data_IF_609317035721
#
_entry.id   IF_609317035721
#
_cell.length_a   1.000
_cell.length_b   1.000
_cell.length_c   1.000
_cell.angle_alpha   90.00
_cell.angle_beta   90.00
_cell.angle_gamma   90.00
#
_symmetry.space_group_name_H-M   'P 1'
#
loop_
_entity.id
_entity.type
_entity.pdbx_description
1 polymer ?
#
# COMPACT_ATOMS: atom_id res chain seq x y z
N UNK A 1 5.53 -13.98 22.43
CA UNK A 1 4.29 -13.99 21.52
C UNK A 1 4.64 -12.52 21.18
N UNK A 2 5.32 -12.04 20.28
CA UNK A 2 5.68 -10.61 19.92
C UNK A 2 4.69 -9.46 19.69
N UNK A 3 3.31 -9.95 20.13
CA UNK A 3 2.30 -9.06 19.62
C UNK A 3 1.54 -9.00 21.40
N UNK A 4 2.11 -9.47 22.35
CA UNK A 4 1.96 -9.36 23.55
C UNK A 4 1.96 -7.92 24.27
N UNK A 5 0.85 -8.02 25.61
CA UNK A 5 0.71 -6.57 25.80
C UNK A 5 1.56 -5.97 26.33
N UNK A 6 2.93 -6.02 26.65
CA UNK A 6 4.18 -5.34 26.86
C UNK A 6 5.17 -5.58 25.96
N UNK A 7 5.91 -4.36 25.64
CA UNK A 7 6.83 -4.25 24.41
C UNK A 7 8.15 -4.61 24.80
N UNK A 8 8.68 -5.65 24.20
CA UNK A 8 9.54 -6.14 24.14
C UNK A 8 11.33 -5.51 23.31
N UNK A 9 12.22 -5.32 24.44
CA UNK A 9 13.45 -4.55 23.43
C UNK A 9 13.57 -5.00 21.95
N UNK A 10 13.27 -5.93 21.26
CA UNK A 10 13.15 -6.26 19.85
C UNK A 10 12.35 -5.30 19.04
N UNK A 11 11.15 -4.93 19.71
CA UNK A 11 10.05 -4.29 19.38
C UNK A 11 10.36 -3.05 19.71
N UNK A 12 11.13 -2.66 20.57
CA UNK A 12 11.53 -0.90 20.24
C UNK A 12 12.68 -0.52 19.35
N UNK A 13 13.32 -1.94 18.89
CA UNK A 13 14.21 -1.42 17.67
C UNK A 13 13.45 -1.61 16.17
N UNK A 14 12.82 -2.68 16.74
CA UNK A 14 11.14 -2.40 15.37
C UNK A 14 11.16 -1.31 14.83
N UNK A 15 10.41 -0.64 15.69
CA UNK A 15 9.69 0.55 16.15
C UNK A 15 10.30 1.91 15.47
N UNK A 16 11.34 1.58 15.68
CA UNK A 16 12.75 2.62 15.37
C UNK A 16 13.05 2.94 13.86
N UNK A 17 13.49 1.19 13.66
CA UNK A 17 13.67 0.90 12.09
C UNK A 17 12.59 1.71 11.27
N UNK A 18 10.98 0.34 11.62
CA UNK A 18 9.97 0.79 10.99
C UNK A 18 9.86 2.55 10.58
N UNK A 19 9.72 3.12 11.85
CA UNK A 19 9.64 4.93 11.84
C UNK A 19 10.59 5.53 11.11
N UNK A 20 11.65 5.18 10.93
CA UNK A 20 13.24 5.82 9.87
C UNK A 20 12.41 5.33 8.05
N UNK A 21 11.98 3.80 8.06
CA UNK A 21 11.63 3.43 6.82
C UNK A 21 10.56 4.06 6.39
N UNK A 22 9.64 4.44 7.02
CA UNK A 22 8.12 5.12 6.99
C UNK A 22 8.49 6.69 6.39
N UNK A 23 9.50 7.03 7.31
CA UNK A 23 9.85 8.40 6.97
C UNK A 23 10.58 8.82 5.51
N UNK A 24 11.02 7.91 5.48
CA UNK A 24 12.07 7.99 3.94
C UNK A 24 10.74 7.94 2.99
N UNK A 25 10.04 6.77 3.02
CA UNK A 25 8.91 6.78 2.20
C UNK A 25 7.75 8.11 1.91
N UNK A 26 8.07 9.04 2.87
CA UNK A 26 7.15 10.07 3.26
C UNK A 26 7.53 11.09 2.45
N UNK A 27 9.28 11.20 2.73
CA UNK A 27 9.94 11.85 2.15
C UNK A 27 9.76 11.88 0.36
N UNK A 28 9.82 10.77 0.27
CA UNK A 28 9.91 9.99 -1.67
C UNK A 28 8.23 10.68 -2.08
N UNK A 29 7.31 10.10 -1.58
CA UNK A 29 6.27 10.62 -1.82
C UNK A 29 6.13 12.33 -1.56
N UNK A 30 6.55 12.72 -1.06
CA UNK A 30 6.79 14.43 -0.92
C UNK A 30 7.65 14.55 -2.27
N UNK A 31 8.49 14.17 -2.27
CA UNK A 31 9.33 14.52 -4.12
C UNK A 31 8.45 14.04 -5.26
N UNK A 32 7.75 13.34 -5.50
CA UNK A 32 6.78 12.35 -6.14
C UNK A 32 5.60 13.42 -6.43
N UNK A 33 4.71 13.32 -4.91
CA UNK A 33 3.89 14.36 -5.51
C UNK A 33 3.74 16.09 -5.53
N UNK A 34 5.59 16.80 -5.05
CA UNK A 34 5.89 18.05 -5.60
C UNK A 34 6.23 17.83 -7.00
N UNK A 35 6.23 17.04 -7.52
CA UNK A 35 7.05 16.95 -9.21
C UNK A 35 5.60 16.58 -9.78
N UNK A 36 4.70 16.01 -9.14
CA UNK A 36 2.98 15.80 -10.03
C UNK A 36 2.99 17.37 -10.15
N UNK A 37 2.94 17.91 -9.16
CA UNK A 37 1.79 18.92 -8.73
C UNK A 37 2.12 20.31 -9.32
N UNK A 38 3.83 20.40 -9.52
CA UNK A 38 4.33 21.56 -10.41
C UNK A 38 4.47 21.12 -11.81
N UNK A 39 4.24 19.54 -12.06
CA UNK A 39 4.35 19.14 -13.67
C UNK A 39 5.85 19.13 -14.11
N UNK A 40 6.65 18.90 -12.96
CA UNK A 40 8.26 18.65 -13.20
C UNK A 40 8.05 17.55 -14.18
N UNK A 41 9.42 18.22 -15.31
CA UNK A 41 9.22 17.32 -16.56
C UNK A 41 9.79 15.78 -16.29
N UNK A 42 11.02 15.92 -15.01
CA UNK A 42 11.55 14.41 -14.87
C UNK A 42 10.28 13.28 -14.53
N UNK A 43 9.16 13.97 -13.67
CA UNK A 43 7.59 13.26 -13.91
C UNK A 43 7.44 12.77 -15.27
N UNK A 44 7.22 13.39 -16.10
CA UNK A 44 6.61 13.26 -17.54
C UNK A 44 8.01 12.31 -18.21
N UNK A 45 9.06 12.04 -18.21
CA UNK A 45 10.16 11.66 -18.54
C UNK A 45 9.61 10.07 -18.04
N UNK A 46 9.87 9.59 -16.71
CA UNK A 46 8.96 9.05 -16.12
C UNK A 46 7.98 8.09 -16.41
N UNK A 47 6.52 8.69 -16.28
CA UNK A 47 5.38 8.58 -16.92
C UNK A 47 5.76 7.99 -18.51
N UNK A 48 6.10 8.85 -19.29
CA UNK A 48 6.34 8.41 -20.81
C UNK A 48 7.16 6.86 -21.11
N UNK A 49 8.41 6.65 -20.47
CA UNK A 49 9.36 5.52 -20.16
C UNK A 49 8.38 4.51 -19.69
N UNK A 50 7.99 4.63 -18.91
CA UNK A 50 6.85 3.25 -18.00
C UNK A 50 6.00 2.95 -18.54
N UNK A 51 4.98 3.50 -19.33
CA UNK A 51 4.06 3.39 -20.20
C UNK A 51 4.72 3.05 -21.12
N UNK A 52 5.31 3.71 -22.16
CA UNK A 52 6.23 2.45 -23.26
C UNK A 52 6.76 1.04 -22.87
N UNK A 53 7.59 0.85 -21.95
CA UNK A 53 7.78 -0.35 -21.01
C UNK A 53 6.75 -1.23 -20.76
N UNK A 54 5.90 -0.30 -20.52
CA UNK A 54 4.86 -1.36 -20.11
C UNK A 54 3.26 -1.81 -21.07
N UNK A 55 3.47 -0.42 -22.02
CA UNK A 55 2.48 -0.77 -23.07
C UNK A 55 2.91 -1.00 -24.38
N UNK A 56 3.76 -1.70 -24.60
CA UNK A 56 4.20 -1.53 -26.19
C UNK A 56 4.71 -2.78 -25.97
N UNK A 57 4.10 -3.67 -26.84
CA UNK A 57 3.21 -4.13 -27.73
C UNK A 57 1.49 -3.69 -26.37
N UNK A 58 0.75 -2.79 -27.10
CA UNK A 58 -0.40 -2.24 -26.28
C UNK A 58 -1.58 -3.99 -25.69
N UNK A 59 -2.16 -3.52 -25.21
CA UNK A 59 -2.94 -4.76 -24.07
C UNK A 59 -3.52 -5.33 -25.36
N UNK A 60 -4.01 -7.06 -25.35
CA UNK A 60 -4.36 -7.09 -26.15
C UNK A 60 -5.73 -7.75 -25.85
N UNK A 61 -7.06 -7.09 -26.78
CA UNK A 61 -8.31 -7.48 -26.37
C UNK A 61 -8.88 -9.04 -26.34
N UNK A 62 -8.99 -9.85 -25.01
CA UNK A 62 -9.66 -10.98 -25.17
C UNK A 62 -8.52 -11.69 -24.96
N UNK A 63 -7.00 -11.53 -24.45
CA UNK A 63 -6.03 -12.42 -24.01
C UNK A 63 -6.11 -12.82 -22.87
N UNK A 64 -5.74 -14.21 -22.45
CA UNK A 64 -5.49 -14.65 -21.18
C UNK A 64 -5.04 -13.46 -19.90
N UNK A 65 -3.74 -12.98 -20.05
CA UNK A 65 -3.08 -12.59 -19.68
C UNK A 65 -4.03 -11.05 -19.19
N UNK A 66 -4.91 -10.44 -20.23
CA UNK A 66 -5.91 -9.16 -19.91
C UNK A 66 -6.57 -9.63 -18.95
N UNK A 67 -6.74 -10.79 -18.47
CA UNK A 67 -8.24 -11.18 -18.14
C UNK A 67 -8.00 -11.71 -16.62
N UNK A 68 -6.40 -11.91 -16.67
CA UNK A 68 -6.21 -12.08 -15.00
C UNK A 68 -5.82 -11.28 -14.56
N UNK A 69 -5.25 -10.12 -15.69
CA UNK A 69 -5.11 -8.31 -15.01
C UNK A 69 -6.58 -7.71 -14.34
N UNK A 70 -7.63 -8.40 -15.06
CA UNK A 70 -8.72 -7.93 -14.97
C UNK A 70 -9.20 -8.53 -13.12
N UNK A 71 -8.94 -9.87 -13.11
CA UNK A 71 -9.55 -10.36 -12.45
C UNK A 71 -8.05 -10.45 -10.98
N UNK A 72 -7.15 -9.81 -11.25
CA UNK A 72 -5.72 -9.70 -10.28
C UNK A 72 -6.47 -8.03 -9.56
N UNK A 73 -6.69 -7.24 -9.89
CA UNK A 73 -6.62 -5.67 -9.66
C UNK A 73 -8.26 -5.67 -8.55
N UNK A 74 -9.06 -6.55 -8.20
CA UNK A 74 -10.06 -6.65 -7.21
C UNK A 74 -9.34 -7.18 -5.81
N UNK A 75 -8.51 -7.39 -6.14
CA UNK A 75 -8.06 -7.51 -4.76
C UNK A 75 -6.87 -6.33 -4.10
N UNK A 76 -6.86 -5.14 -5.13
CA UNK A 76 -6.47 -4.14 -4.78
C UNK A 76 -7.68 -2.77 -4.39
N UNK A 77 -8.94 -3.15 -4.27
CA UNK A 77 -10.00 -2.67 -4.44
C UNK A 77 -10.08 -2.34 -2.77
N UNK A 78 -10.59 -1.07 -2.50
CA UNK A 78 -11.12 -0.56 -0.96
C UNK A 78 -12.22 -1.37 -0.77
N UNK A 79 -13.09 -1.41 -1.41
CA UNK A 79 -14.36 -2.60 -1.28
C UNK A 79 -14.43 -3.55 -0.76
N UNK A 80 -13.12 -4.09 -1.06
CA UNK A 80 -12.65 -5.57 -0.75
C UNK A 80 -11.47 -5.47 0.75
N UNK A 81 -10.33 -4.96 0.14
CA UNK A 81 -9.35 -4.63 1.49
C UNK A 81 -10.26 -4.11 2.97
N UNK A 82 -11.06 -2.67 2.82
CA UNK A 82 -11.68 -2.36 4.14
C UNK A 82 -12.62 -3.98 5.02
N UNK A 83 -13.54 -4.21 4.13
CA UNK A 83 -13.73 -5.45 4.97
C UNK A 83 -13.43 -6.66 5.60
N UNK A 84 -12.27 -6.99 4.75
CA UNK A 84 -11.46 -8.05 5.22
C UNK A 84 -10.41 -7.38 6.24
N UNK A 85 -10.02 -6.08 6.46
CA UNK A 85 -9.24 -5.39 7.46
C UNK A 85 -10.09 -5.39 8.59
N UNK A 86 -11.52 -5.06 8.44
CA UNK A 86 -12.18 -5.00 9.84
C UNK A 86 -12.50 -6.55 10.32
N UNK A 87 -12.66 -7.37 9.16
CA UNK A 87 -12.64 -9.22 9.91
C UNK A 87 -11.15 -9.25 10.26
N UNK A 88 -10.42 -8.96 10.16
CA UNK A 88 -9.04 -9.38 10.62
C UNK A 88 -8.95 -8.36 11.93
N UNK A 89 -9.69 -7.29 12.12
CA UNK A 89 -9.66 -6.45 13.31
C UNK A 89 -10.43 -7.14 14.65
N UNK A 90 -11.11 -7.61 13.78
CA UNK A 90 -12.48 -8.40 14.73
C UNK A 90 -11.93 -9.89 15.15
N UNK A 91 -11.53 -10.64 14.51
CA UNK A 91 -10.33 -11.66 14.74
C UNK A 91 -9.60 -11.46 15.71
N UNK A 92 -8.46 -10.35 15.36
CA UNK A 92 -7.51 -10.03 16.61
C UNK A 92 -7.86 -9.67 17.99
N UNK A 93 -9.49 -8.96 17.78
CA UNK A 93 -10.66 -9.02 18.95
C UNK A 93 -10.76 -10.23 19.88
N UNK A 94 -11.10 -11.12 18.97
CA UNK A 94 -11.32 -12.31 19.75
C UNK A 94 -9.99 -13.05 20.01
N UNK A 95 -9.23 -12.92 19.68
CA UNK A 95 -7.64 -13.27 20.50
C UNK A 95 -7.32 -12.35 21.37
N UNK A 96 -8.19 -11.51 21.67
CA UNK A 96 -7.65 -10.72 23.23
C UNK A 96 -6.67 -10.06 22.90
N UNK A 97 -6.17 -9.50 21.65
CA UNK A 97 -5.44 -8.44 20.99
C UNK A 97 -5.78 -7.23 20.28
N UNK A 98 -6.72 -6.86 21.00
CA UNK A 98 -7.74 -5.37 20.82
C UNK A 98 -7.30 -4.60 20.08
N UNK A 99 -6.26 -3.97 21.10
CA UNK A 99 -5.30 -2.62 20.49
C UNK A 99 -4.84 -3.12 18.63
N UNK A 100 -4.43 -4.27 18.69
CA UNK A 100 -3.53 -4.73 17.63
C UNK A 100 -5.04 -4.63 16.12
N UNK A 101 -5.93 -5.60 16.77
CA UNK A 101 -6.96 -4.79 15.77
C UNK A 101 -7.71 -3.72 15.34
N UNK A 102 -7.85 -2.91 16.39
CA UNK A 102 -8.52 -1.35 15.81
C UNK A 102 -7.05 -0.70 15.35
N UNK A 103 -5.81 -1.10 15.39
CA UNK A 103 -4.62 -0.24 14.59
C UNK A 103 -4.84 -1.04 13.58
N UNK A 104 -4.81 -2.32 13.35
CA UNK A 104 -5.09 -2.56 11.87
C UNK A 104 -6.08 -2.35 10.74
N UNK A 105 -7.28 -2.36 11.33
CA UNK A 105 -8.55 -1.90 10.87
C UNK A 105 -8.27 -0.24 10.65
N UNK A 106 -8.07 0.78 11.46
CA UNK A 106 -7.90 2.27 11.36
C UNK A 106 -6.94 2.85 10.56
N UNK A 107 -5.82 1.94 10.70
CA UNK A 107 -4.63 2.32 9.68
C UNK A 107 -5.50 2.16 8.23
N UNK A 108 -5.98 0.94 7.78
CA UNK A 108 -6.70 0.39 6.55
C UNK A 108 -7.42 2.25 6.23
N UNK A 109 -8.58 2.14 7.43
CA UNK A 109 -9.43 3.30 6.73
C UNK A 109 -9.19 4.65 6.99
N UNK A 110 -8.12 5.10 7.80
CA UNK A 110 -7.12 6.19 7.73
C UNK A 110 -6.56 6.77 6.62
N UNK A 111 -5.78 5.62 5.91
CA UNK A 111 -5.10 5.40 4.82
C UNK A 111 -6.12 5.44 3.70
N UNK A 112 -7.21 4.76 3.36
CA UNK A 112 -8.42 5.33 2.44
C UNK A 112 -8.93 7.09 2.60
N UNK A 113 -9.32 7.34 3.84
CA UNK A 113 -9.48 8.42 3.99
C UNK A 113 -8.37 9.59 3.34
N UNK A 114 -7.37 9.59 3.88
CA UNK A 114 -5.81 10.20 3.63
C UNK A 114 -6.04 10.10 1.61
N UNK A 115 -6.09 8.99 1.21
CA UNK A 115 -6.35 9.00 -0.65
C UNK A 115 -6.87 9.64 -0.82
N UNK A 116 -8.37 9.72 -1.14
CA UNK A 116 -9.53 10.37 -1.09
C UNK A 116 -9.52 11.91 -0.88
N UNK A 117 -8.64 12.58 0.10
CA UNK A 117 -8.41 14.23 0.56
C UNK A 117 -7.59 14.51 -0.41
N UNK A 118 -6.22 13.28 -0.84
CA UNK A 118 -4.79 14.02 -1.87
C UNK A 118 -5.71 14.18 -3.34
N UNK A 119 -6.48 13.09 -3.49
CA UNK A 119 -6.80 13.05 -4.70
C UNK A 119 -8.03 14.82 -4.74
N UNK A 120 -8.42 14.49 -4.42
CA UNK A 120 -9.16 16.28 -4.28
C UNK A 120 -8.30 17.14 -4.19
N UNK A 121 -7.03 17.16 -3.36
CA UNK A 121 -5.93 17.87 -3.39
C UNK A 121 -5.47 18.71 -4.96
N UNK A 122 -4.76 17.71 -5.36
CA UNK A 122 -3.48 17.35 -6.56
C UNK A 122 -4.65 17.41 -7.45
N UNK A 123 -5.77 16.73 -8.31
CA UNK A 123 -6.71 16.82 -8.58
C UNK A 123 -6.32 16.69 -10.12
N UNK A 124 -5.17 15.56 -10.01
CA UNK A 124 -4.70 15.52 -11.37
C UNK A 124 -5.75 14.42 -12.41
N UNK A 125 -5.84 14.75 -13.97
CA UNK A 125 -6.32 14.34 -15.02
C UNK A 125 -6.21 12.53 -14.92
N UNK A 126 -6.91 12.20 -15.50
CA UNK A 126 -6.30 10.43 -15.93
C UNK A 126 -5.70 10.76 -17.36
N UNK A 127 -4.45 9.19 -17.24
CA UNK A 127 -4.43 9.23 -18.91
C UNK A 127 -5.26 9.40 -19.68
N UNK A 128 -5.61 9.72 -21.15
CA UNK A 128 -5.95 9.69 -22.01
C UNK A 128 -5.90 8.58 -23.05
N UNK A 129 -5.87 7.37 -23.12
CA UNK A 129 -5.83 6.45 -23.80
C UNK A 129 -6.28 6.06 -25.24
N UNK A 130 -5.71 5.55 -25.84
CA UNK A 130 -7.22 5.29 -27.16
C UNK A 130 -6.96 3.85 -26.97
N UNK A 131 -8.47 3.29 -26.83
CA UNK A 131 -8.57 2.28 -26.10
C UNK A 131 -8.67 2.04 -24.59
N UNK A 132 -9.47 2.87 -24.15
CA UNK A 132 -10.17 2.36 -22.55
C UNK A 132 -10.42 0.96 -22.46
N UNK A 133 -9.62 0.08 -21.74
CA UNK A 133 -9.96 -0.75 -21.35
C UNK A 133 -11.10 -1.40 -19.79
N UNK A 134 -10.92 0.14 -19.05
CA UNK A 134 -11.64 -0.01 -18.22
C UNK A 134 -11.75 1.21 -17.95
N UNK A 135 -13.16 1.64 -17.72
CA UNK A 135 -13.67 3.34 -17.07
C UNK A 135 -13.28 3.25 -15.82
N UNK A 136 -12.74 4.55 -15.88
CA UNK A 136 -11.91 4.92 -14.35
C UNK A 136 -12.40 6.34 -13.90
N UNK A 137 -13.14 6.76 -12.75
CA UNK A 137 -13.72 8.15 -12.45
C UNK A 137 -12.97 8.39 -11.40
N UNK A 138 -12.93 9.82 -11.22
CA UNK A 138 -12.48 10.65 -10.20
C UNK A 138 -10.73 11.13 -10.84
N UNK A 139 -10.21 11.60 -9.75
CA UNK A 139 -8.83 11.94 -10.18
C UNK A 139 -7.72 10.73 -9.97
N UNK A 140 -6.89 11.56 -10.81
CA UNK A 140 -5.98 10.32 -11.05
C UNK A 140 -4.92 9.86 -10.09
N UNK A 141 -3.85 11.05 -8.87
CA UNK A 141 -3.16 11.10 -7.99
C UNK A 141 -3.39 10.37 -6.83
N UNK A 142 -3.14 10.04 -5.99
CA UNK A 142 -2.55 9.02 -6.29
C UNK A 142 -3.35 8.01 -6.48
N UNK A 143 -2.19 7.02 -7.12
CA UNK A 143 -3.41 5.68 -7.25
C UNK A 143 -3.88 4.82 -6.04
N UNK A 144 -5.27 4.59 -6.38
CA UNK A 144 -5.79 4.23 -5.11
C UNK A 144 -5.37 2.40 -5.06
N UNK A 145 -4.86 1.81 -5.76
CA UNK A 145 -4.90 0.38 -5.92
C UNK A 145 -3.32 0.52 -5.32
N UNK A 146 -2.60 0.89 -5.88
CA UNK A 146 -1.22 0.96 -5.00
C UNK A 146 -1.04 1.65 -3.76
N UNK A 147 -1.84 2.58 -3.76
CA UNK A 147 -1.63 2.74 -1.95
C UNK A 147 -2.56 1.56 -0.96
N UNK A 148 -3.90 0.74 -1.48
CA UNK A 148 -4.25 -0.17 -0.95
C UNK A 148 -3.66 -1.14 -0.55
N UNK A 149 -3.26 -1.72 -2.09
CA UNK A 149 -2.22 -2.78 -1.96
C UNK A 149 -1.05 -2.83 -0.78
N UNK A 150 0.06 -1.63 -0.95
CA UNK A 150 1.07 -1.33 -0.16
C UNK A 150 0.48 -1.56 1.20
N UNK A 151 -0.23 -0.50 1.63
CA UNK A 151 -1.19 -0.17 2.66
C UNK A 151 -1.62 -1.96 3.34
N UNK A 152 -2.32 -2.53 2.42
CA UNK A 152 -2.75 -3.44 3.40
C UNK A 152 -2.25 -4.75 3.40
N UNK A 153 -1.72 -5.33 2.16
CA UNK A 153 -0.77 -6.58 2.09
C UNK A 153 0.75 -5.94 2.73
N UNK A 154 1.35 -4.42 2.57
CA UNK A 154 2.45 -4.46 3.28
C UNK A 154 2.35 -4.42 4.93
N UNK A 155 1.07 -4.01 5.50
CA UNK A 155 0.68 -4.14 6.93
C UNK A 155 0.83 -5.41 7.39
N UNK A 156 0.29 -6.58 6.67
CA UNK A 156 0.37 -8.17 6.42
C UNK A 156 1.22 -8.51 7.21
N UNK A 157 2.43 -8.35 5.26
CA UNK A 157 3.85 -8.71 5.73
C UNK A 157 4.65 -8.21 6.65
N UNK A 158 4.55 -6.94 6.93
CA UNK A 158 4.74 -6.92 8.41
C UNK A 158 4.49 -7.45 9.92
N UNK A 159 3.14 -7.78 10.23
CA UNK A 159 2.57 -8.09 10.88
C UNK A 159 3.42 -9.83 10.69
N UNK A 160 3.47 -10.40 9.29
CA UNK A 160 4.08 -11.81 9.60
C UNK A 160 5.15 -11.59 9.64
N UNK A 161 6.21 -10.80 9.79
CA UNK A 161 8.08 -10.28 10.04
C UNK A 161 8.11 -10.80 11.11
N UNK A 162 7.00 -9.48 12.44
CA UNK A 162 6.80 -9.71 13.43
C UNK A 162 6.22 -11.11 14.26
N UNK A 163 5.89 -12.00 13.28
CA UNK A 163 4.83 -13.05 13.99
C UNK A 163 6.22 -14.08 14.76
N UNK A 164 5.69 -15.32 15.21
CA UNK A 164 6.00 -16.87 15.46
C UNK A 164 6.46 -17.34 14.65
N UNK A 165 5.40 -17.21 13.15
CA UNK A 165 5.53 -18.10 12.34
C UNK A 165 7.56 -18.53 12.14
N UNK A 166 7.56 -19.72 11.08
CA UNK A 166 8.73 -20.24 11.15
C UNK A 166 9.29 -19.06 9.90
N UNK A 167 10.82 -19.08 10.32
CA UNK A 167 11.54 -18.58 9.15
C UNK A 167 11.21 -18.52 7.64
N UNK A 168 10.74 -19.91 7.72
CA UNK A 168 10.57 -20.23 6.01
C UNK A 168 9.27 -19.51 5.72
N UNK A 169 8.14 -19.80 6.42
CA UNK A 169 6.93 -18.93 6.02
C UNK A 169 6.83 -17.45 6.22
N UNK A 170 7.87 -16.79 6.89
CA UNK A 170 8.48 -15.33 7.15
C UNK A 170 8.81 -15.32 5.79
N UNK A 171 9.59 -15.75 4.96
CA UNK A 171 10.69 -15.10 4.15
C UNK A 171 9.21 -15.56 2.78
N UNK A 172 8.62 -16.46 2.54
CA UNK A 172 7.77 -17.00 1.27
C UNK A 172 6.54 -17.02 1.54
N UNK A 173 6.31 -16.13 2.49
CA UNK A 173 4.67 -15.31 2.64
C UNK A 173 4.95 -14.02 2.33
N UNK A 174 6.37 -13.39 3.16
CA UNK A 174 6.51 -12.07 2.48
C UNK A 174 6.78 -12.11 1.07
N UNK A 175 7.80 -12.43 0.45
CA UNK A 175 7.58 -12.59 -1.45
C UNK A 175 6.16 -13.10 -1.72
N UNK A 176 5.60 -13.64 -1.46
CA UNK A 176 3.86 -13.21 -2.08
C UNK A 176 3.23 -12.07 -2.12
N UNK A 177 3.70 -11.80 -0.78
CA UNK A 177 2.60 -10.68 -0.53
C UNK A 177 3.26 -9.33 -1.19
N UNK A 178 4.59 -9.05 -1.01
CA UNK A 178 5.39 -7.93 -1.99
C UNK A 178 5.30 -8.48 -3.50
N UNK A 179 5.33 -9.29 -4.09
CA UNK A 179 4.79 -9.88 -5.48
C UNK A 179 3.36 -9.01 -5.68
N UNK A 180 2.17 -9.21 -5.02
CA UNK A 180 1.29 -9.32 -5.05
C UNK A 180 0.99 -7.28 -5.30
N UNK A 181 1.72 -6.65 -4.55
CA UNK A 181 1.78 -5.34 -4.34
C UNK A 181 2.35 -4.84 -5.35
N UNK A 182 3.55 -5.34 -6.02
CA UNK A 182 3.81 -5.06 -7.46
C UNK A 182 3.08 -5.45 -8.51
N UNK A 183 2.45 -6.43 -8.60
CA UNK A 183 1.40 -6.57 -10.07
C UNK A 183 0.06 -6.24 -9.46
N UNK A 184 -0.18 -5.69 -8.32
CA UNK A 184 -1.35 -4.60 -8.62
C UNK A 184 -1.01 -3.39 -8.90
N UNK A 185 0.12 -2.49 -8.70
CA UNK A 185 0.85 -1.63 -8.88
C UNK A 185 0.96 -1.11 -10.60
N UNK A 186 1.47 -2.54 -11.12
CA UNK A 186 1.51 -2.77 -12.78
C UNK A 186 0.02 -2.79 -13.00
N UNK A 187 -1.00 -3.53 -12.95
CA UNK A 187 -2.19 -2.97 -13.36
C UNK A 187 -2.23 -1.98 -13.72
N UNK A 188 -2.04 -1.01 -12.81
CA UNK A 188 -2.80 0.01 -13.20
C UNK A 188 -2.50 1.17 -14.27
N UNK A 189 -1.32 0.46 -15.04
CA UNK A 189 0.06 0.97 -15.88
C UNK A 189 -0.77 0.48 -17.03
N UNK A 190 -0.64 -0.93 -16.83
CA UNK A 190 -0.85 -1.83 -18.19
C UNK A 190 -2.43 -1.48 -18.41
N UNK A 191 -3.10 -1.31 -17.67
CA UNK A 191 -4.79 -0.82 -17.79
C UNK A 191 -5.18 0.39 -18.43
N UNK A 192 -4.05 1.31 -18.10
CA UNK A 192 -4.01 2.82 -19.09
C UNK A 192 -4.48 3.84 -17.88
N UNK A 193 -5.27 3.11 -16.72
CA UNK A 193 -5.60 3.79 -15.74
C UNK A 193 -5.45 5.07 -15.14
N UNK A 194 -3.98 4.72 -14.51
CA UNK A 194 -3.18 5.78 -13.86
C UNK A 194 -1.47 5.70 -14.73
N UNK A 195 -1.35 7.09 -14.09
CA UNK A 195 0.11 7.11 -14.52
C UNK A 195 1.29 6.52 -13.95
N UNK A 196 2.65 6.04 -14.29
CA UNK A 196 3.43 5.42 -13.44
C UNK A 196 3.79 6.11 -12.23
N UNK A 197 3.51 7.69 -12.12
CA UNK A 197 3.90 8.45 -11.06
C UNK A 197 3.05 8.18 -10.33
N UNK A 198 1.90 8.55 -10.65
CA UNK A 198 0.30 8.36 -9.87
C UNK A 198 0.77 7.20 -8.61
N UNK A 199 1.49 5.83 -9.39
CA UNK A 199 1.30 4.33 -8.69
C UNK A 199 2.13 4.41 -7.91
N UNK A 200 3.65 5.20 -8.44
CA UNK A 200 4.63 5.11 -7.54
C UNK A 200 4.51 6.54 -6.09
N UNK A 201 3.24 7.43 -5.93
CA UNK A 201 3.59 8.01 -5.42
C UNK A 201 2.14 7.23 -4.46
N UNK A 202 1.17 6.61 -4.48
CA UNK A 202 0.11 5.77 -4.22
C UNK A 202 1.05 4.55 -3.19
N UNK A 203 2.07 3.97 -3.88
CA UNK A 203 3.05 2.90 -3.21
C UNK A 203 3.95 3.24 -2.44
N UNK A 204 4.66 4.75 -2.36
CA UNK A 204 5.43 5.20 -1.39
C UNK A 204 4.58 5.66 -0.12
N UNK A 205 3.21 6.23 -0.66
CA UNK A 205 2.23 6.40 0.81
C UNK A 205 1.75 5.56 1.24
N UNK A 206 1.78 4.11 1.05
CA UNK A 206 1.18 2.77 1.55
C UNK A 206 1.82 2.26 2.16
N UNK A 207 3.84 2.10 2.13
CA UNK A 207 4.56 1.82 3.02
C UNK A 207 5.08 2.63 3.93
N UNK A 208 5.02 4.13 3.65
CA UNK A 208 5.03 4.66 4.84
C UNK A 208 4.14 4.76 5.77
N UNK A 209 2.65 4.69 5.57
CA UNK A 209 1.78 4.61 6.34
C UNK A 209 2.00 3.43 7.28
N UNK A 210 2.00 1.90 6.52
CA UNK A 210 2.34 0.57 7.05
C UNK A 210 3.79 0.83 7.88
N UNK A 211 4.66 1.18 7.84
CA UNK A 211 5.40 1.37 8.76
C UNK A 211 5.53 2.39 9.76
N UNK A 212 5.17 3.77 9.52
CA UNK A 212 4.96 4.63 10.59
C UNK A 212 3.67 4.56 11.49
N UNK A 213 2.52 3.88 11.07
CA UNK A 213 1.36 3.09 11.91
C UNK A 213 1.99 2.35 12.96
N UNK A 214 2.44 1.55 12.61
CA UNK A 214 3.03 0.14 12.99
C UNK A 214 3.93 0.63 14.04
N UNK A 215 4.72 1.98 13.55
CA UNK A 215 6.30 2.14 14.44
C UNK A 215 5.35 2.71 15.63
N UNK A 216 4.24 3.67 15.89
CA UNK A 216 3.48 4.22 16.60
C UNK A 216 2.66 3.12 17.51
N UNK A 217 2.05 2.39 17.25
CA UNK A 217 1.50 0.79 17.70
C UNK A 217 2.29 0.58 18.85
N UNK A 218 3.65 -0.33 17.89
CA UNK A 218 4.78 -0.59 18.96
C UNK A 218 5.29 0.44 20.33
N UNK A 219 5.23 1.59 19.64
CA UNK A 219 5.97 2.52 20.42
C UNK A 219 5.17 2.96 21.61
N UNK A 220 4.19 3.80 21.08
CA UNK A 220 2.72 4.73 22.39
C UNK A 220 1.85 3.55 22.00
N UNK A 221 1.17 2.69 21.46
CA UNK A 221 -0.27 2.48 22.02
C UNK A 221 -0.07 0.48 22.60
N UNK A 222 1.38 0.06 22.58
CA UNK A 222 1.94 -1.17 23.15
C UNK A 222 2.56 -0.82 24.82
N UNK A 223 1.64 -0.86 25.85
CA UNK A 223 2.62 -0.88 27.31
C UNK A 223 3.87 -0.82 27.28
N UNK A 224 4.30 -0.07 27.87
CA UNK A 224 5.89 -1.13 28.24
C UNK A 224 6.02 -1.74 29.41
N UNK A 225 7.02 -2.81 29.11
CA UNK A 225 7.21 -3.60 30.41
C UNK A 225 7.98 -2.97 31.58
N UNK A 226 6.99 -3.66 32.50
CA UNK A 226 6.97 -3.09 33.82
C UNK A 226 8.08 -3.99 34.37
N UNK A 227 9.32 -4.06 34.45
CA UNK A 227 10.20 -4.83 35.36
C UNK A 227 9.26 -5.08 36.70
N UNK A 228 9.27 -5.77 36.94
CA UNK A 228 8.69 -6.27 38.33
C UNK A 228 10.48 -6.13 39.46
#
# INVERSE_FOLDING_TARGET
>A
MVFDRTISVREKKAAKTLGIIGIVFFILFGIVISGVAFQKEWVQQLDLFFIDLIRNPAPIQGSAWLSFVFFSTWFAQSKLTTPIALLIGLWFGFQKRIALGVWFFFSILLGEFTLKSLKLLVARPRPVTNGELVFAHGFSFPSGHALASALFYGSLALLLCYSNASNRTKTIGTIILLFWIVLMSYDRVYLGVHYPSDVLGGFCLGIAWSCCSLALYLGFLKRPYKNA
#
